data_IF_646385551085
#
_entry.id   IF_646385551085
#
_cell.length_a   1.000
_cell.length_b   1.000
_cell.length_c   1.000
_cell.angle_alpha   90.00
_cell.angle_beta   90.00
_cell.angle_gamma   90.00
#
_symmetry.space_group_name_H-M   'P 1'
#
loop_
_entity.id
_entity.type
_entity.pdbx_description
1 polymer ?
#
# COMPACT_ATOMS: atom_id res chain seq x y z
N UNK A 1 7.27 22.10 10.12
CA UNK A 1 8.16 22.90 10.37
C UNK A 1 9.65 22.20 9.65
N UNK A 2 9.29 21.96 7.61
CA UNK A 2 9.99 21.32 7.18
C UNK A 2 10.74 22.51 6.08
N UNK A 3 10.16 23.35 6.04
CA UNK A 3 10.78 24.84 5.00
C UNK A 3 12.04 25.93 5.38
N UNK A 4 12.29 25.30 6.80
CA UNK A 4 13.46 26.12 7.31
C UNK A 4 14.86 25.62 6.83
N UNK A 5 15.04 24.14 6.69
CA UNK A 5 16.04 23.36 6.48
C UNK A 5 16.92 23.21 4.97
N UNK A 6 15.74 23.03 4.43
CA UNK A 6 16.13 23.85 2.92
C UNK A 6 16.80 24.73 2.69
N UNK A 7 16.17 26.07 3.04
CA UNK A 7 16.36 26.92 2.77
C UNK A 7 17.40 27.78 3.81
N UNK A 8 17.94 27.12 5.07
CA UNK A 8 18.96 27.20 5.47
C UNK A 8 20.52 26.47 4.62
N UNK A 9 20.48 25.46 4.32
CA UNK A 9 21.46 24.98 3.17
C UNK A 9 21.64 25.47 2.02
N UNK A 10 20.94 26.21 1.68
CA UNK A 10 20.99 26.77 0.56
C UNK A 10 21.35 28.29 0.54
N UNK A 11 21.41 29.06 1.82
CA UNK A 11 21.85 30.42 2.08
C UNK A 11 23.00 30.14 2.97
N UNK A 12 23.89 28.96 3.03
CA UNK A 12 25.28 29.43 4.13
C UNK A 12 26.09 30.19 2.55
N UNK A 13 27.17 30.78 3.28
CA UNK A 13 27.53 31.87 2.72
C UNK A 13 28.82 30.23 1.52
N UNK A 14 29.40 29.52 2.37
CA UNK A 14 29.75 28.30 1.44
C UNK A 14 29.26 27.75 -0.19
N UNK A 15 27.80 28.54 0.07
CA UNK A 15 26.82 27.88 -1.54
C UNK A 15 27.31 29.07 -2.39
N UNK A 16 27.30 30.68 -1.57
CA UNK A 16 27.25 31.48 -2.45
C UNK A 16 28.82 31.53 -3.33
N UNK A 17 29.90 30.94 -2.34
CA UNK A 17 31.14 31.08 -2.68
C UNK A 17 31.59 30.02 -4.47
N UNK A 18 30.50 28.78 -4.22
CA UNK A 18 31.00 27.68 -4.90
C UNK A 18 30.24 28.03 -6.06
N UNK A 19 28.76 29.20 -6.40
CA UNK A 19 28.30 29.23 -7.08
C UNK A 19 28.71 30.48 -8.35
N UNK A 20 29.46 31.36 -7.47
CA UNK A 20 29.98 32.87 -8.09
C UNK A 20 31.37 32.40 -8.33
N UNK A 21 31.82 31.34 -8.13
CA UNK A 21 33.40 31.18 -8.82
C UNK A 21 33.77 31.31 -10.25
N UNK A 22 34.68 31.97 -10.98
CA UNK A 22 34.58 32.12 -12.63
C UNK A 22 35.44 30.59 -12.96
N UNK A 23 34.71 29.85 -13.93
CA UNK A 23 34.82 29.09 -14.66
C UNK A 23 35.31 29.32 -15.79
N UNK A 24 36.68 30.08 -15.51
CA UNK A 24 37.98 30.00 -16.87
C UNK A 24 38.34 28.63 -17.55
N UNK A 25 38.42 27.53 -16.62
CA UNK A 25 39.24 26.40 -17.05
C UNK A 25 38.04 25.35 -16.97
N UNK A 26 38.71 23.95 -17.82
CA UNK A 26 37.51 23.23 -17.76
C UNK A 26 38.08 22.56 -16.17
N UNK A 27 39.23 22.64 -15.85
CA UNK A 27 39.64 21.98 -14.02
C UNK A 27 38.66 22.52 -13.19
N UNK A 28 38.95 23.99 -13.25
CA UNK A 28 37.45 24.59 -12.30
C UNK A 28 36.14 24.36 -12.67
N UNK A 29 35.36 23.94 -13.40
CA UNK A 29 34.47 22.93 -13.70
C UNK A 29 34.32 21.76 -13.48
N UNK A 30 35.08 20.76 -13.37
CA UNK A 30 35.28 19.67 -12.74
C UNK A 30 35.26 19.98 -10.71
N UNK A 31 36.21 20.56 -10.75
CA UNK A 31 36.33 20.57 -9.20
C UNK A 31 34.87 21.37 -8.66
N UNK A 32 34.28 22.21 -9.22
CA UNK A 32 33.04 22.63 -8.87
C UNK A 32 31.96 21.64 -8.66
N UNK A 33 31.81 20.95 -9.88
CA UNK A 33 30.88 19.70 -10.26
C UNK A 33 31.04 18.45 -8.97
N UNK A 34 32.35 18.27 -8.72
CA UNK A 34 32.41 17.25 -7.67
C UNK A 34 32.14 17.66 -6.08
N UNK A 35 32.31 19.27 -6.26
CA UNK A 35 32.04 20.04 -4.72
C UNK A 35 30.23 19.67 -4.52
N UNK A 36 29.31 20.22 -5.76
CA UNK A 36 28.16 20.48 -5.96
C UNK A 36 27.78 18.43 -5.72
N UNK A 37 28.26 17.74 -6.20
CA UNK A 37 27.94 16.49 -5.96
C UNK A 37 27.99 15.53 -4.99
N UNK A 38 28.97 16.29 -3.94
CA UNK A 38 28.96 15.98 -2.34
C UNK A 38 28.20 16.52 -1.64
N UNK A 39 27.85 17.88 -1.93
CA UNK A 39 26.64 18.96 -1.76
C UNK A 39 25.36 18.11 -1.61
N UNK A 40 25.16 17.63 -2.87
CA UNK A 40 23.67 17.02 -2.78
C UNK A 40 23.47 15.83 -2.10
N UNK A 41 24.70 14.68 -2.18
CA UNK A 41 24.77 13.87 -1.15
C UNK A 41 24.66 13.80 0.47
N UNK A 42 24.82 14.61 1.08
CA UNK A 42 25.06 15.16 2.20
C UNK A 42 23.84 15.91 2.26
N UNK A 43 23.15 16.53 1.31
CA UNK A 43 21.55 17.18 1.68
C UNK A 43 20.72 16.14 1.18
N UNK A 44 20.69 14.88 0.47
CA UNK A 44 20.53 14.02 0.34
C UNK A 44 20.31 13.20 1.44
N UNK A 45 20.93 12.95 2.43
CA UNK A 45 21.03 11.98 3.20
C UNK A 45 20.37 12.98 4.68
N UNK A 46 20.65 13.96 4.90
CA UNK A 46 19.76 14.64 6.44
C UNK A 46 18.43 15.03 5.61
N UNK A 47 18.37 15.45 4.40
CA UNK A 47 16.63 15.71 4.18
C UNK A 47 15.87 14.36 3.84
N UNK A 48 16.72 13.11 3.91
CA UNK A 48 15.64 12.12 4.33
C UNK A 48 15.08 11.52 5.68
N UNK A 49 13.78 12.29 5.53
CA UNK A 49 13.04 12.46 6.73
C UNK A 49 12.48 11.05 7.52
N UNK A 50 13.61 10.63 8.12
CA UNK A 50 13.36 9.70 9.46
C UNK A 50 11.62 10.01 9.95
N UNK A 51 11.14 10.26 9.27
CA UNK A 51 9.46 10.43 9.92
C UNK A 51 9.02 9.06 10.56
N UNK A 52 9.08 8.80 11.82
CA UNK A 52 8.84 7.42 12.33
C UNK A 52 7.62 7.37 11.16
N UNK A 53 7.57 6.08 10.60
CA UNK A 53 6.23 5.45 10.09
C UNK A 53 5.53 4.95 11.38
N UNK A 54 4.57 5.75 11.94
CA UNK A 54 4.09 5.18 12.89
C UNK A 54 2.85 3.77 12.33
N UNK A 55 3.22 2.99 12.39
CA UNK A 55 2.85 1.24 11.69
C UNK A 55 1.98 1.22 13.11
N UNK A 56 0.67 1.71 13.47
CA UNK A 56 -0.65 1.62 14.05
C UNK A 56 -0.30 -0.38 14.19
N UNK A 57 -0.31 -0.55 15.36
CA UNK A 57 -0.30 -1.80 15.46
C UNK A 57 -1.30 -2.58 15.46
N UNK A 58 -1.51 -3.41 14.30
CA UNK A 58 -2.52 -3.93 13.22
C UNK A 58 -3.85 -4.71 14.96
N UNK A 59 -4.78 -3.41 14.75
CA UNK A 59 -6.00 -4.07 15.98
C UNK A 59 -6.35 -5.58 15.53
N UNK A 60 -6.18 -6.54 16.58
CA UNK A 60 -6.50 -7.57 16.51
C UNK A 60 -7.95 -7.99 16.36
N UNK A 61 -8.58 -7.82 15.13
CA UNK A 61 -9.61 -7.94 14.64
C UNK A 61 -10.77 -9.62 15.36
N UNK A 62 -9.66 -10.49 14.98
CA UNK A 62 -10.20 -11.81 15.72
C UNK A 62 -9.71 -12.06 16.80
N UNK A 63 -10.36 -13.08 17.42
CA UNK A 63 -9.70 -13.49 18.96
C UNK A 63 -10.32 -15.31 18.93
N UNK A 64 -9.38 -16.10 19.07
CA UNK A 64 -9.61 -17.65 19.07
C UNK A 64 -8.43 -17.50 20.29
N UNK A 65 -8.98 -18.91 21.06
CA UNK A 65 -8.10 -19.69 22.06
C UNK A 65 -6.72 -19.87 21.42
N UNK A 66 -6.55 -20.34 20.18
CA UNK A 66 -4.83 -20.32 19.35
C UNK A 66 -4.45 -19.15 19.72
N UNK A 67 -4.79 -17.94 19.52
CA UNK A 67 -4.21 -16.21 19.42
C UNK A 67 -4.23 -16.49 20.89
N UNK A 68 -4.65 -16.85 21.67
CA UNK A 68 -4.48 -16.47 23.43
C UNK A 68 -3.14 -17.65 23.74
N UNK A 69 -3.21 -18.55 23.23
CA UNK A 69 -2.18 -19.63 23.78
C UNK A 69 -0.94 -19.22 22.61
N UNK A 70 -0.79 -18.17 21.81
CA UNK A 70 0.73 -17.93 21.12
C UNK A 70 0.72 -16.25 21.41
N UNK A 71 -0.04 -15.86 22.09
CA UNK A 71 0.00 -14.60 22.73
C UNK A 71 1.24 -14.58 23.97
N UNK A 72 0.19 -15.47 24.62
CA UNK A 72 1.23 -16.09 26.45
C UNK A 72 2.19 -16.27 25.80
N UNK A 73 2.71 -17.03 25.31
CA UNK A 73 3.95 -17.70 24.81
C UNK A 73 4.17 -16.42 24.06
N UNK A 74 3.98 -15.81 23.09
CA UNK A 74 4.91 -14.51 22.52
C UNK A 74 4.92 -13.93 23.83
N UNK A 75 4.27 -12.99 24.91
CA UNK A 75 4.29 -12.16 26.00
C UNK A 75 6.02 -13.18 27.18
N UNK A 76 5.37 -14.25 26.94
CA UNK A 76 6.75 -15.15 27.98
C UNK A 76 8.02 -15.30 27.43
N UNK A 77 8.32 -15.19 26.29
CA UNK A 77 9.56 -15.48 25.67
C UNK A 77 9.79 -13.63 25.89
N UNK A 78 8.96 -12.97 25.54
CA UNK A 78 9.23 -10.88 25.59
C UNK A 78 9.86 -11.06 27.12
N UNK A 79 9.36 -11.44 27.75
CA UNK A 79 9.20 -11.01 29.37
C UNK A 79 10.76 -11.26 29.78
N UNK A 80 11.40 -12.66 29.44
CA UNK A 80 12.61 -13.53 29.33
C UNK A 80 13.55 -12.64 29.02
N UNK A 81 13.21 -12.56 27.84
CA UNK A 81 14.24 -11.58 27.07
C UNK A 81 14.97 -10.37 27.54
N UNK A 82 13.86 -9.39 27.78
CA UNK A 82 14.22 -8.30 28.85
C UNK A 82 14.90 -8.34 29.63
N UNK A 83 14.44 -9.63 31.05
CA UNK A 83 14.79 -9.87 31.94
C UNK A 83 16.51 -10.33 31.20
N UNK A 84 16.79 -10.74 30.58
CA UNK A 84 18.04 -10.82 30.02
C UNK A 84 19.04 -9.78 29.34
N UNK A 85 18.30 -8.74 29.47
CA UNK A 85 19.09 -7.74 29.14
C UNK A 85 19.02 -6.79 27.55
N UNK A 86 17.87 -7.75 26.80
CA UNK A 86 17.46 -7.16 25.05
C UNK A 86 18.64 -8.23 24.44
N UNK A 87 19.46 -8.63 24.69
CA UNK A 87 20.65 -9.08 24.03
C UNK A 87 19.71 -9.72 22.39
N UNK A 88 20.68 -9.39 21.50
CA UNK A 88 20.28 -9.58 20.09
C UNK A 88 21.12 -10.66 19.47
N UNK A 89 21.64 -11.66 20.27
CA UNK A 89 22.96 -12.45 19.51
C UNK A 89 22.12 -13.57 19.11
N UNK A 90 22.65 -13.79 17.44
CA UNK A 90 22.01 -15.40 17.00
C UNK A 90 21.83 -16.26 17.72
N UNK A 91 22.97 -16.40 17.89
CA UNK A 91 23.24 -17.50 19.21
C UNK A 91 22.55 -18.01 20.58
N UNK A 92 21.58 -16.44 20.91
CA UNK A 92 20.75 -16.85 22.05
C UNK A 92 19.31 -17.23 21.88
N UNK A 93 19.25 -18.80 22.70
CA UNK A 93 17.92 -19.66 22.58
C UNK A 93 17.13 -18.57 22.78
N UNK A 94 17.04 -17.73 23.77
CA UNK A 94 15.61 -16.91 24.31
C UNK A 94 15.34 -15.98 23.54
N UNK A 95 16.46 -15.15 22.50
CA UNK A 95 16.18 -14.52 21.14
C UNK A 95 15.49 -14.89 19.90
N UNK A 96 16.09 -15.96 19.67
CA UNK A 96 15.47 -17.10 18.82
C UNK A 96 13.95 -17.46 18.83
N UNK A 97 13.71 -18.02 20.24
CA UNK A 97 12.34 -18.26 20.34
C UNK A 97 11.39 -16.71 20.42
N UNK A 98 11.95 -16.13 21.03
CA UNK A 98 10.93 -14.67 21.04
C UNK A 98 10.88 -14.48 19.44
N UNK A 99 11.72 -14.78 18.53
CA UNK A 99 11.31 -14.36 17.27
C UNK A 99 10.26 -16.00 16.63
N UNK A 100 10.94 -16.91 16.81
CA UNK A 100 9.50 -17.74 16.51
C UNK A 100 7.78 -17.79 16.93
N UNK A 101 8.16 -17.40 18.36
CA UNK A 101 6.63 -17.01 18.77
C UNK A 101 6.37 -16.28 18.29
N UNK A 102 6.81 -14.70 18.19
CA UNK A 102 6.04 -13.96 17.57
C UNK A 102 5.60 -14.16 15.78
N UNK A 103 6.15 -14.97 15.21
CA UNK A 103 6.13 -15.12 13.59
C UNK A 103 4.78 -16.72 14.03
N UNK A 104 4.69 -17.01 14.73
CA UNK A 104 3.54 -18.06 15.14
C UNK A 104 2.39 -17.45 15.33
N UNK A 105 2.31 -16.38 16.49
CA UNK A 105 1.46 -15.51 16.56
C UNK A 105 0.88 -14.54 15.40
N UNK A 106 1.69 -14.14 14.95
CA UNK A 106 1.18 -13.81 13.31
C UNK A 106 1.13 -14.29 12.90
N UNK A 107 0.86 -15.91 12.37
CA UNK A 107 0.62 -17.00 11.46
C UNK A 107 -1.08 -17.23 12.34
N UNK A 108 -1.51 -17.19 13.28
CA UNK A 108 -2.34 -17.92 14.08
C UNK A 108 -3.74 -16.58 13.11
N UNK A 109 -3.09 -15.29 13.80
CA UNK A 109 -3.85 -14.11 13.34
C UNK A 109 -4.22 -14.36 12.02
N UNK A 110 -3.41 -14.60 11.15
CA UNK A 110 -3.65 -14.64 9.59
C UNK A 110 -4.28 -15.96 9.33
N UNK A 111 -4.44 -17.10 9.83
CA UNK A 111 -5.02 -18.15 9.88
C UNK A 111 -6.71 -17.88 10.40
N UNK A 112 -6.87 -17.67 11.70
CA UNK A 112 -8.43 -16.65 11.64
C UNK A 112 -9.03 -15.67 11.17
N UNK A 113 -8.26 -15.22 10.49
CA UNK A 113 -8.97 -14.04 9.51
C UNK A 113 -9.08 -15.09 8.42
N UNK A 114 -8.56 -15.63 7.94
CA UNK A 114 -8.73 -16.44 6.86
C UNK A 114 -9.70 -17.15 6.71
N UNK A 115 -10.00 -18.26 8.17
CA UNK A 115 -11.46 -18.70 8.31
C UNK A 115 -12.29 -17.63 8.57
N UNK A 116 -12.48 -16.34 9.36
CA UNK A 116 -13.54 -15.38 9.28
C UNK A 116 -14.03 -14.82 8.05
N UNK A 117 -12.92 -14.53 6.64
CA UNK A 117 -13.46 -14.50 4.92
C UNK A 117 -13.77 -15.62 4.39
N UNK A 118 -13.43 -17.15 4.61
CA UNK A 118 -14.10 -17.89 4.53
C UNK A 118 -15.89 -18.58 4.57
N UNK A 119 -15.85 -18.31 6.22
CA UNK A 119 -17.21 -18.21 6.49
C UNK A 119 -18.14 -17.05 6.28
N UNK A 120 -17.66 -15.78 5.77
CA UNK A 120 -18.50 -14.81 5.07
C UNK A 120 -18.70 -15.45 3.79
N UNK A 121 -17.62 -15.65 2.93
CA UNK A 121 -17.66 -16.19 1.91
C UNK A 121 -18.77 -17.46 1.60
N UNK A 122 -18.66 -18.23 2.26
CA UNK A 122 -19.99 -19.13 2.30
C UNK A 122 -20.98 -18.80 3.15
N UNK A 123 -21.20 -18.20 3.57
CA UNK A 123 -22.52 -16.90 4.06
C UNK A 123 -23.15 -16.93 2.58
N UNK A 124 -22.61 -15.76 2.05
CA UNK A 124 -22.76 -15.35 0.87
C UNK A 124 -22.73 -16.44 -0.30
N UNK A 125 -22.24 -17.36 -0.38
CA UNK A 125 -22.71 -18.45 -1.51
C UNK A 125 -24.33 -18.72 -0.92
N UNK A 126 -24.27 -19.52 -0.02
CA UNK A 126 -25.25 -20.26 1.19
C UNK A 126 -26.71 -18.95 0.65
N UNK A 127 -26.92 -17.69 0.47
CA UNK A 127 -27.94 -16.83 0.67
C UNK A 127 -28.80 -17.38 -0.44
N UNK A 128 -30.19 -16.86 -0.09
CA UNK A 128 -30.98 -16.97 -1.05
C UNK A 128 -31.04 -15.87 -2.04
N UNK A 129 -31.22 -15.31 -3.33
CA UNK A 129 -31.33 -14.50 -4.28
C UNK A 129 -31.80 -13.55 -3.87
N UNK A 130 -32.89 -13.04 -2.61
CA UNK A 130 -33.46 -12.46 -1.79
C UNK A 130 -33.60 -11.51 -0.75
N UNK A 131 -32.24 -12.27 -0.23
CA UNK A 131 -32.04 -11.82 1.34
C UNK A 131 -31.40 -10.28 1.02
N UNK A 132 -32.07 -9.16 1.14
CA UNK A 132 -31.95 -7.60 1.05
C UNK A 132 -30.97 -7.20 2.36
N UNK A 133 -30.97 -7.76 3.62
CA UNK A 133 -30.32 -7.57 5.02
C UNK A 133 -28.96 -7.83 4.43
N UNK A 134 -28.60 -8.82 3.85
CA UNK A 134 -27.01 -9.56 3.85
C UNK A 134 -26.50 -8.76 2.65
N UNK A 135 -27.36 -8.20 1.49
CA UNK A 135 -26.98 -7.22 0.31
C UNK A 135 -26.21 -5.72 1.42
N UNK A 136 -27.58 -5.23 1.85
CA UNK A 136 -26.73 -4.13 2.20
C UNK A 136 -25.73 -4.72 3.29
N UNK A 137 -25.80 -5.61 3.87
CA UNK A 137 -24.35 -5.60 5.02
C UNK A 137 -23.18 -5.61 4.17
N UNK A 138 -22.70 -6.30 2.93
CA UNK A 138 -22.22 -6.34 2.14
C UNK A 138 -21.87 -5.19 1.13
N UNK A 139 -22.51 -4.53 0.96
CA UNK A 139 -22.97 -3.07 0.74
C UNK A 139 -21.75 -1.51 1.67
N UNK A 140 -22.51 -2.08 3.22
CA UNK A 140 -21.92 -1.44 3.63
C UNK A 140 -20.52 -2.06 4.19
N UNK A 141 -19.76 -3.49 4.26
CA UNK A 141 -18.90 -3.44 4.49
C UNK A 141 -18.15 -3.44 3.06
N UNK A 142 -18.15 -3.14 2.14
CA UNK A 142 -17.37 -3.39 0.48
C UNK A 142 -17.33 -1.51 0.07
N UNK A 143 -18.21 -0.57 1.27
CA UNK A 143 -17.81 0.79 1.22
C UNK A 143 -16.64 1.47 1.32
N UNK A 144 -15.93 1.21 0.10
CA UNK A 144 -14.49 1.70 0.89
C UNK A 144 -14.41 3.18 0.98
N UNK A 145 -13.24 3.81 2.20
CA UNK A 145 -13.56 5.09 3.06
C UNK A 145 -13.43 5.82 2.03
N UNK A 146 -14.00 6.74 1.00
CA UNK A 146 -14.30 7.50 0.04
C UNK A 146 -12.85 8.36 -0.67
N UNK A 147 -11.71 7.02 -0.62
CA UNK A 147 -10.47 7.57 -1.29
C UNK A 147 -10.25 7.30 -2.58
N UNK A 148 -10.99 6.53 -3.34
CA UNK A 148 -9.98 5.48 -4.71
C UNK A 148 -11.59 5.67 -5.67
N UNK A 149 -11.43 7.11 -6.68
CA UNK A 149 -12.54 6.43 -7.57
C UNK A 149 -11.68 6.05 -8.57
N UNK A 150 -12.69 5.04 -8.63
CA UNK A 150 -11.58 3.94 -10.36
C UNK A 150 -11.71 4.95 -11.16
N UNK A 151 -10.39 5.68 -11.85
CA UNK A 151 -10.38 6.15 -12.97
C UNK A 151 -10.42 5.31 -14.40
N UNK A 152 -9.84 4.12 -14.71
CA UNK A 152 -9.82 3.46 -15.55
C UNK A 152 -10.45 2.53 -15.06
N UNK A 153 -11.60 1.66 -15.93
CA UNK A 153 -11.68 0.02 -15.65
C UNK A 153 -11.98 -0.67 -16.88
N UNK A 154 -11.03 -2.12 -16.86
CA UNK A 154 -11.05 -2.94 -18.17
C UNK A 154 -11.67 -4.29 -17.71
N UNK A 155 -12.48 -4.08 -19.22
CA UNK A 155 -13.72 -4.83 -19.31
C UNK A 155 -13.14 -5.87 -20.54
N UNK A 156 -12.63 -6.84 -20.57
CA UNK A 156 -11.61 -7.50 -21.32
C UNK A 156 -10.84 -6.35 -21.84
N UNK A 157 -10.80 -6.54 -23.40
CA UNK A 157 -9.70 -6.00 -24.11
C UNK A 157 -10.06 -4.16 -24.18
N UNK A 158 -11.40 -3.94 -23.74
CA UNK A 158 -11.96 -2.34 -23.68
C UNK A 158 -11.20 -1.57 -22.59
N UNK A 159 -10.21 -0.75 -22.05
CA UNK A 159 -10.33 -0.25 -21.51
C UNK A 159 -11.27 1.82 -21.56
N UNK A 160 -11.97 1.63 -20.64
CA UNK A 160 -12.58 2.94 -20.04
C UNK A 160 -12.04 3.74 -19.09
N UNK A 161 -11.78 4.70 -19.62
CA UNK A 161 -11.02 6.27 -18.82
C UNK A 161 -11.85 7.02 -18.78
N UNK A 162 -12.44 7.43 -17.32
CA UNK A 162 -12.99 8.81 -16.40
C UNK A 162 -14.07 8.13 -15.96
N UNK A 163 -14.67 9.10 -15.11
CA UNK A 163 -15.63 9.10 -13.86
C UNK A 163 -17.31 8.10 -15.03
N UNK A 164 -17.47 8.49 -15.83
CA UNK A 164 -18.46 8.40 -16.74
C UNK A 164 -18.59 7.67 -17.29
N UNK A 165 -17.30 6.84 -18.34
CA UNK A 165 -17.18 5.63 -19.06
C UNK A 165 -17.26 4.99 -18.19
N UNK A 166 -15.92 4.85 -16.80
CA UNK A 166 -16.27 3.68 -16.22
C UNK A 166 -17.87 3.01 -15.63
N UNK A 167 -18.88 4.49 -14.98
CA UNK A 167 -19.87 4.21 -14.90
C UNK A 167 -20.73 3.74 -15.71
N UNK A 168 -20.06 3.87 -16.86
CA UNK A 168 -21.13 3.09 -17.86
C UNK A 168 -20.93 1.90 -18.59
N UNK A 169 -19.92 1.53 -18.44
CA UNK A 169 -18.81 0.37 -18.63
C UNK A 169 -19.29 -0.97 -17.28
N UNK A 170 -19.48 -0.42 -16.55
CA UNK A 170 -19.96 -0.91 -15.38
C UNK A 170 -21.24 -1.48 -15.46
N UNK A 171 -22.19 -0.64 -15.44
CA UNK A 171 -24.24 -0.91 -15.96
C UNK A 171 -24.07 -1.87 -17.30
N UNK A 172 -23.44 -1.75 -18.10
CA UNK A 172 -22.96 -2.51 -19.45
C UNK A 172 -22.56 -3.95 -19.25
N UNK A 173 -21.81 -3.82 -17.98
CA UNK A 173 -21.14 -5.49 -17.74
C UNK A 173 -21.88 -6.21 -16.96
N UNK A 174 -22.35 -5.45 -15.83
CA UNK A 174 -23.69 -5.60 -15.57
C UNK A 174 -24.93 -6.12 -15.76
N UNK A 175 -25.14 -5.32 -17.17
CA UNK A 175 -26.08 -5.34 -17.72
C UNK A 175 -26.65 -7.17 -18.36
N UNK A 176 -25.40 -7.24 -18.76
CA UNK A 176 -24.58 -8.50 -19.82
C UNK A 176 -24.97 -9.58 -18.98
N UNK A 177 -24.48 -9.30 -17.88
CA UNK A 177 -24.34 -10.61 -16.55
C UNK A 177 -25.70 -10.98 -16.48
N UNK A 178 -26.65 -10.09 -16.27
CA UNK A 178 -27.58 -10.44 -15.82
C UNK A 178 -28.80 -10.81 -16.63
N UNK A 179 -28.81 -10.17 -17.66
CA UNK A 179 -29.56 -10.95 -19.29
C UNK A 179 -28.57 -11.30 -19.89
N UNK A 180 -28.16 -12.39 -20.34
CA UNK A 180 -27.26 -12.78 -21.09
C UNK A 180 -28.57 -13.23 -22.99
N UNK A 181 -28.78 -11.76 -23.26
CA UNK A 181 -29.40 -11.94 -24.28
C UNK A 181 -28.32 -11.66 -25.29
N UNK A 182 -28.03 -12.47 -26.07
CA UNK A 182 -27.62 -12.41 -27.93
C UNK A 182 -26.21 -11.11 -28.05
N UNK A 183 -25.03 -11.35 -26.96
CA UNK A 183 -23.88 -10.60 -27.75
C UNK A 183 -23.18 -11.28 -28.86
N UNK A 184 -24.41 -10.78 -29.80
CA UNK A 184 -23.74 -11.43 -31.49
C UNK A 184 -23.78 -10.49 -32.27
N UNK A 185 -23.35 -9.37 -32.61
CA UNK A 185 -23.51 -8.42 -33.80
C UNK A 185 -23.20 -7.22 -33.67
N UNK A 186 -23.54 -6.38 -32.48
CA UNK A 186 -23.23 -5.01 -32.44
C UNK A 186 -21.61 -4.48 -32.51
N UNK A 187 -20.33 -5.12 -32.62
CA UNK A 187 -19.51 -4.94 -32.52
C UNK A 187 -18.68 -4.05 -33.18
N UNK A 188 -19.21 -4.11 -34.96
CA UNK A 188 -18.42 -3.96 -36.02
C UNK A 188 -18.98 -2.80 -36.69
N UNK A 189 -19.95 -2.06 -36.78
CA UNK A 189 -20.74 -1.06 -37.49
C UNK A 189 -20.37 0.61 -37.39
N UNK A 190 -19.96 0.88 -36.33
CA UNK A 190 -19.78 2.33 -35.37
C UNK A 190 -18.60 2.92 -36.19
N UNK A 191 -17.58 1.96 -36.26
CA UNK A 191 -16.12 2.65 -36.36
C UNK A 191 -15.52 2.90 -37.66
N UNK A 192 -16.34 2.52 -38.66
CA UNK A 192 -16.17 2.32 -39.59
C UNK A 192 -17.08 3.75 -40.69
N UNK A 193 -17.94 4.41 -40.44
CA UNK A 193 -18.09 5.46 -41.06
C UNK A 193 -17.74 7.23 -40.27
N UNK A 194 -16.76 7.39 -39.92
CA UNK A 194 -16.08 8.36 -39.52
C UNK A 194 -14.02 8.43 -40.03
N UNK A 195 -14.25 7.78 -41.37
CA UNK A 195 -13.19 7.52 -41.97
C UNK A 195 -13.44 7.06 -43.53
N UNK A 196 -14.40 8.18 -44.10
CA UNK A 196 -14.12 8.35 -45.74
C UNK A 196 -15.23 9.58 -45.67
N UNK A 197 -14.31 11.02 -46.43
CA UNK A 197 -14.51 11.83 -46.72
C UNK A 197 -15.43 13.07 -46.06
#
# INVERSE_FOLDING_TARGET
MMKRYLYVAMTNEQSDSILNMPLDTLEQATSVLEQVHVFLNDAAATCASNKPRYNAKPKLNVWSPDIKLALDEMRKYYAQWVKQGKIKDPENNIYQQRLRTKKEFRRQVRIENAKVKNTEKQRIMETRTKDTKLFHQLVKSNRKTRGNAIMDLHVGDICMSGEQNVMEGFKQHFRNLATPEESTVLENRKYNQQVEY
#
